data_IF_675970452030
#
_entry.id   IF_675970452030
#
_cell.length_a   1.000
_cell.length_b   1.000
_cell.length_c   1.000
_cell.angle_alpha   90.00
_cell.angle_beta   90.00
_cell.angle_gamma   90.00
#
_symmetry.space_group_name_H-M   'P 1'
#
loop_
_entity.id
_entity.type
_entity.pdbx_description
1 polymer ?
#
# COMPACT_ATOMS: atom_id res chain seq x y z
N UNK A 1 24.25 5.33 30.41
CA UNK A 1 24.22 4.17 29.25
C UNK A 1 23.28 5.20 28.33
N UNK A 2 23.69 5.09 27.07
CA UNK A 2 22.51 5.85 26.30
C UNK A 2 22.08 4.55 25.49
N UNK A 3 21.34 4.59 25.42
CA UNK A 3 20.53 3.91 24.56
C UNK A 3 21.01 3.41 22.85
N UNK A 4 21.73 2.20 22.71
CA UNK A 4 22.41 2.51 20.80
C UNK A 4 20.97 2.60 19.95
N UNK A 5 20.88 3.63 19.34
CA UNK A 5 20.16 3.71 17.97
C UNK A 5 20.92 3.40 16.72
N UNK A 6 20.39 2.13 16.61
CA UNK A 6 21.11 1.06 15.82
C UNK A 6 20.11 2.08 14.58
N UNK A 7 20.68 2.76 13.71
CA UNK A 7 19.94 3.57 12.16
C UNK A 7 19.47 2.34 11.36
N UNK A 8 17.99 1.78 11.83
CA UNK A 8 17.79 0.82 10.88
C UNK A 8 17.33 1.76 9.93
N UNK A 9 17.74 1.42 8.20
CA UNK A 9 17.72 2.02 7.34
C UNK A 9 16.41 2.25 6.68
N UNK A 10 14.96 2.29 7.47
CA UNK A 10 14.13 2.48 7.52
C UNK A 10 13.41 3.41 6.38
N UNK A 11 12.50 3.39 5.89
CA UNK A 11 12.21 4.44 4.74
C UNK A 11 10.89 5.14 5.16
N UNK A 12 10.25 6.32 4.38
CA UNK A 12 8.92 6.70 4.88
C UNK A 12 8.34 6.24 3.31
N UNK A 13 6.89 6.58 3.34
CA UNK A 13 6.34 6.00 2.05
C UNK A 13 6.61 7.44 0.80
N UNK A 14 6.95 7.07 -0.39
CA UNK A 14 7.27 7.99 -0.97
C UNK A 14 5.84 9.13 -1.37
N UNK A 15 4.81 8.94 -0.95
CA UNK A 15 3.60 10.26 -1.04
C UNK A 15 2.58 9.78 0.67
N UNK A 16 2.06 10.85 0.96
CA UNK A 16 1.05 11.02 2.08
C UNK A 16 -0.52 10.07 1.04
N UNK A 17 -0.97 9.66 1.96
CA UNK A 17 -2.19 8.67 1.97
C UNK A 17 -3.75 9.76 0.95
N UNK A 18 -3.31 10.88 1.19
CA UNK A 18 -4.81 11.59 0.72
C UNK A 18 -3.53 12.59 -0.99
N UNK A 19 -2.83 11.91 -1.36
CA UNK A 19 -2.01 12.29 -2.41
C UNK A 19 -2.36 12.07 -3.54
N UNK A 20 -3.69 11.92 -3.63
CA UNK A 20 -4.95 11.62 -5.33
C UNK A 20 -4.52 12.57 -6.25
N UNK A 21 -3.83 13.10 -6.28
CA UNK A 21 -3.49 14.39 -7.32
C UNK A 21 -2.39 13.84 -8.03
N UNK A 22 -1.66 13.58 -7.20
CA UNK A 22 -0.50 12.86 -7.82
C UNK A 22 -0.58 11.36 -8.81
N UNK A 23 -1.35 10.86 -8.38
CA UNK A 23 -2.01 9.77 -9.67
C UNK A 23 -3.13 9.59 -9.92
N UNK A 24 -4.43 10.70 -10.78
CA UNK A 24 -5.42 10.93 -10.52
C UNK A 24 -5.72 9.45 -11.30
N UNK A 25 -5.65 8.61 -11.82
CA UNK A 25 -5.74 7.85 -12.80
C UNK A 25 -6.37 6.61 -12.04
N UNK A 26 -5.29 6.20 -10.90
CA UNK A 26 -5.43 5.19 -9.68
C UNK A 26 -6.32 5.41 -8.79
N UNK A 27 -6.43 6.54 -8.39
CA UNK A 27 -7.50 7.16 -7.46
C UNK A 27 -9.08 7.38 -8.21
N UNK A 28 -8.98 7.51 -9.88
CA UNK A 28 -10.41 6.99 -10.17
C UNK A 28 -10.43 5.57 -10.51
N UNK A 29 -9.94 4.85 -11.06
CA UNK A 29 -9.87 3.49 -11.34
C UNK A 29 -10.36 2.40 -9.70
N UNK A 30 -9.71 2.91 -8.47
CA UNK A 30 -9.63 2.60 -7.32
C UNK A 30 -11.19 3.27 -6.88
N UNK A 31 -12.19 4.15 -7.44
CA UNK A 31 -12.93 4.58 -6.74
C UNK A 31 -14.29 4.14 -8.14
N UNK A 32 -13.94 3.96 -8.95
CA UNK A 32 -14.83 3.26 -10.01
C UNK A 32 -15.31 1.93 -9.97
N UNK A 33 -13.90 1.02 -10.24
CA UNK A 33 -14.12 -0.62 -10.14
C UNK A 33 -12.81 -0.72 -9.16
N UNK A 34 -13.10 -0.61 -8.08
CA UNK A 34 -12.38 -1.10 -6.33
C UNK A 34 -11.76 -2.66 -7.04
N UNK A 35 -12.50 -3.53 -7.16
CA UNK A 35 -12.28 -5.04 -7.29
C UNK A 35 -11.27 -5.70 -8.40
N UNK A 36 -11.24 -4.57 -9.21
CA UNK A 36 -10.75 -5.06 -10.52
C UNK A 36 -9.36 -4.19 -10.37
N UNK A 37 -9.55 -3.04 -9.60
CA UNK A 37 -7.90 -2.18 -9.62
C UNK A 37 -7.06 -2.94 -8.45
N UNK A 38 -7.98 -3.49 -7.55
CA UNK A 38 -6.87 -4.53 -6.45
C UNK A 38 -6.62 -5.80 -7.12
N UNK A 39 -7.06 -6.48 -7.86
CA UNK A 39 -6.96 -7.55 -8.90
C UNK A 39 -5.69 -7.31 -9.60
N UNK A 40 -5.75 -5.86 -10.35
CA UNK A 40 -4.28 -5.33 -10.57
C UNK A 40 -3.04 -5.39 -10.01
N UNK A 41 -3.44 -5.07 -8.79
CA UNK A 41 -1.99 -4.67 -8.06
C UNK A 41 -1.89 -5.87 -7.38
N UNK A 42 -2.67 -6.91 -6.94
CA UNK A 42 -2.39 -8.33 -6.61
C UNK A 42 -1.43 -8.92 -7.72
N UNK A 43 -1.70 -8.67 -8.93
CA UNK A 43 -1.12 -8.94 -10.38
C UNK A 43 0.57 -8.72 -10.06
N UNK A 44 0.36 -6.91 -10.19
CA UNK A 44 1.98 -6.75 -9.84
C UNK A 44 2.54 -7.34 -9.04
N UNK A 45 2.03 -7.24 -7.55
CA UNK A 45 2.31 -8.10 -6.82
C UNK A 45 2.83 -9.53 -6.79
N UNK A 46 2.80 -9.73 -7.72
CA UNK A 46 3.17 -11.44 -8.36
C UNK A 46 2.22 -12.03 -7.05
N UNK A 47 1.02 -12.27 -6.96
CA UNK A 47 -0.05 -12.62 -5.95
C UNK A 47 -1.47 -13.09 -7.35
N UNK A 48 -2.58 -14.02 -6.82
CA UNK A 48 -3.45 -14.30 -7.78
C UNK A 48 -4.49 -13.56 -7.32
N UNK A 49 -5.25 -12.81 -8.98
CA UNK A 49 -6.10 -11.82 -8.95
C UNK A 49 -7.29 -12.00 -8.63
N UNK A 50 -8.03 -13.36 -8.31
CA UNK A 50 -8.70 -13.28 -7.28
C UNK A 50 -8.83 -13.60 -5.88
N UNK A 51 -7.69 -13.06 -5.29
CA UNK A 51 -7.83 -12.84 -4.14
C UNK A 51 -9.27 -12.01 -3.13
N UNK A 52 -8.97 -10.67 -4.24
CA UNK A 52 -10.35 -10.08 -3.29
C UNK A 52 -11.67 -10.56 -3.62
N UNK A 53 -11.89 -11.70 -4.18
CA UNK A 53 -13.24 -11.90 -4.65
C UNK A 53 -13.63 -13.06 -3.12
N UNK A 54 -12.17 -13.35 -2.52
CA UNK A 54 -12.01 -14.49 -1.33
C UNK A 54 -12.03 -13.12 0.43
N UNK A 55 -12.65 -11.75 -0.63
CA UNK A 55 -12.30 -10.72 0.86
C UNK A 55 -11.15 -10.52 0.94
N UNK A 56 -10.21 -10.78 0.51
CA UNK A 56 -8.89 -10.16 0.56
C UNK A 56 -8.52 -8.54 0.25
N UNK A 57 -8.42 -7.94 0.98
CA UNK A 57 -8.39 -6.37 0.56
C UNK A 57 -6.65 -5.86 0.63
N UNK A 58 -6.32 -4.38 0.90
CA UNK A 58 -5.32 -3.74 0.96
C UNK A 58 -4.34 -4.61 1.75
N UNK A 59 -5.44 -4.68 2.63
CA UNK A 59 -4.04 -4.98 4.18
C UNK A 59 -2.82 -5.93 3.91
N UNK A 60 -2.72 -7.15 3.47
CA UNK A 60 -1.97 -7.81 3.20
C UNK A 60 -0.89 -7.93 2.60
N UNK A 61 -0.96 -6.89 1.31
CA UNK A 61 -0.45 -5.98 0.19
C UNK A 61 0.67 -5.19 0.84
N UNK A 62 -0.50 -4.35 1.86
CA UNK A 62 0.29 -3.29 2.40
C UNK A 62 1.51 -3.06 3.47
N UNK A 63 1.00 -4.43 4.18
CA UNK A 63 2.16 -5.59 4.90
C UNK A 63 3.15 -5.74 4.32
N UNK A 64 3.10 -6.65 3.37
CA UNK A 64 4.08 -7.34 2.12
C UNK A 64 5.00 -6.05 1.70
N UNK A 65 4.46 -4.88 1.23
CA UNK A 65 5.39 -4.10 0.60
C UNK A 65 5.80 -3.65 2.07
N UNK A 66 5.71 -2.83 3.24
CA UNK A 66 6.18 -2.47 4.06
C UNK A 66 7.33 -3.12 4.69
N UNK A 67 7.25 -4.59 4.91
CA UNK A 67 8.26 -5.50 5.07
C UNK A 67 9.47 -5.53 4.12
N UNK A 68 8.86 -5.63 3.12
CA UNK A 68 9.67 -5.88 1.63
C UNK A 68 11.01 -4.56 1.47
N UNK A 69 10.29 -3.48 1.51
CA UNK A 69 10.91 -1.98 1.71
C UNK A 69 10.94 -1.03 2.99
N UNK A 70 11.49 -2.27 3.66
CA UNK A 70 11.71 -0.98 5.40
C UNK A 70 10.68 -0.06 5.90
N UNK A 71 9.58 -0.02 5.10
CA UNK A 71 8.67 1.55 5.53
C UNK A 71 8.48 1.35 6.95
N UNK A 72 8.29 2.57 7.27
CA UNK A 72 8.68 2.75 8.87
C UNK A 72 6.59 2.92 9.51
N UNK A 73 6.87 2.55 10.55
CA UNK A 73 5.46 2.60 11.18
C UNK A 73 4.68 1.30 11.13
N UNK A 74 3.74 0.86 11.98
CA UNK A 74 3.03 -0.50 12.59
C UNK A 74 2.09 -1.43 11.91
N UNK A 75 2.18 -2.34 11.97
CA UNK A 75 0.34 -3.04 11.39
C UNK A 75 -0.64 -2.54 11.91
N UNK A 76 -0.79 -1.71 13.08
CA UNK A 76 -1.92 -1.22 13.46
C UNK A 76 -2.28 -0.15 12.56
N UNK A 77 -1.22 0.31 12.13
CA UNK A 77 -1.24 1.85 11.17
C UNK A 77 -1.90 1.21 9.82
N UNK A 78 -1.25 0.05 9.22
CA UNK A 78 -1.63 -0.36 7.93
C UNK A 78 -3.08 -0.79 8.41
N UNK A 79 -3.96 -1.41 9.50
CA UNK A 79 -5.31 -2.47 9.80
C UNK A 79 -5.78 -0.90 9.83
N UNK A 80 -5.45 0.07 10.66
CA UNK A 80 -6.26 1.27 10.56
C UNK A 80 -6.51 1.87 9.14
N UNK A 81 -5.64 2.28 8.39
CA UNK A 81 -5.58 3.38 7.05
C UNK A 81 -6.14 2.35 6.29
N UNK A 82 -6.23 0.88 6.18
CA UNK A 82 -6.96 0.00 5.06
C UNK A 82 -8.47 -0.15 5.81
N UNK A 83 -8.74 -0.12 6.64
CA UNK A 83 -9.93 -0.35 7.33
C UNK A 83 -10.71 1.24 6.98
N UNK A 84 -10.32 2.14 7.49
CA UNK A 84 -10.77 3.91 7.59
C UNK A 84 -11.25 4.08 5.69
N UNK A 85 -10.04 3.81 4.69
CA UNK A 85 -9.58 4.41 3.85
C UNK A 85 -9.11 3.43 2.94
N UNK A 86 -9.70 2.26 2.35
CA UNK A 86 -8.73 1.13 1.53
C UNK A 86 -8.72 1.57 0.22
N UNK A 87 -9.58 2.90 -0.52
CA UNK A 87 -9.29 3.23 -1.92
C UNK A 87 -7.94 4.02 -1.64
N UNK A 88 -7.84 4.31 -1.02
CA UNK A 88 -6.63 5.42 -0.67
C UNK A 88 -5.24 4.74 -0.27
N UNK A 89 -5.75 4.43 0.50
CA UNK A 89 -4.51 3.25 1.21
C UNK A 89 -4.11 2.23 -0.15
N UNK A 90 -4.56 2.10 -0.97
CA UNK A 90 -4.42 1.23 -2.50
C UNK A 90 -3.76 1.81 -3.08
N UNK A 91 -4.39 3.56 -3.53
CA UNK A 91 -3.48 4.39 -4.31
C UNK A 91 -2.33 4.90 -3.95
N UNK A 92 -2.33 5.30 -2.49
CA UNK A 92 -1.02 5.17 -1.88
C UNK A 92 0.49 3.86 -2.33
N UNK A 93 -0.18 2.77 -2.13
CA UNK A 93 0.38 1.73 -2.25
C UNK A 93 0.87 1.05 -3.71
N UNK A 94 -0.12 1.93 -4.82
CA UNK A 94 0.37 1.83 -6.14
C UNK A 94 1.24 2.75 -6.75
N UNK A 95 1.13 4.11 -5.94
CA UNK A 95 1.91 4.86 -6.33
C UNK A 95 3.48 4.95 -5.69
N UNK A 96 3.79 4.09 -4.16
CA UNK A 96 4.88 3.63 -3.96
C UNK A 96 5.51 2.53 -4.39
N UNK A 97 4.64 1.69 -5.12
CA UNK A 97 5.08 0.74 -6.20
C UNK A 97 5.56 1.23 -7.68
N UNK A 98 4.97 2.17 -7.89
CA UNK A 98 5.83 2.93 -9.30
C UNK A 98 7.11 3.67 -9.05
N UNK A 99 7.07 4.15 -7.94
CA UNK A 99 8.25 4.87 -7.35
C UNK A 99 9.58 3.68 -7.45
N UNK A 100 8.98 2.56 -6.55
CA UNK A 100 10.05 1.21 -6.47
C UNK A 100 10.36 0.98 -8.55
N UNK A 101 9.58 1.28 -9.11
CA UNK A 101 10.17 0.52 -10.52
C UNK A 101 8.86 -0.34 -10.67
N UNK A 102 8.14 -0.44 -10.08
CA UNK A 102 6.67 -1.75 -10.51
C UNK A 102 5.90 -1.53 -11.65
#
# INVERSE_FOLDING_TARGET
MQPTQGYSLTREWSSGICSCFDDCESCLCAGFCFPCYLCHVYNISNEACWLPLMGIGVFPLRIKHRIKHNINGSILDDNFVTSCCPQLALCQLRRDMKFMGF
#
